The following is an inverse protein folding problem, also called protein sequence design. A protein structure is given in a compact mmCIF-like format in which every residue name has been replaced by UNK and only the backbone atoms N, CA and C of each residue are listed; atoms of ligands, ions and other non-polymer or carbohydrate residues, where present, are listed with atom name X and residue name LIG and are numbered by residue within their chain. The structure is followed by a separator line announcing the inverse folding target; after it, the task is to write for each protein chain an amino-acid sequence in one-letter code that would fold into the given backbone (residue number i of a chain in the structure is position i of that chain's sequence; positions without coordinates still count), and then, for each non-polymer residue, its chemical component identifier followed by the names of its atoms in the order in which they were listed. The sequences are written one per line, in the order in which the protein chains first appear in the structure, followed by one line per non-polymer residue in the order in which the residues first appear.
data_IF_881608723125
#
_entry.id   IF_881608723125
#
_cell.length_a   1.000
_cell.length_b   1.000
_cell.length_c   1.000
_cell.angle_alpha   90.00
_cell.angle_beta   90.00
_cell.angle_gamma   90.00
#
_symmetry.space_group_name_H-M   'P 1'
#
loop_
_entity.id
_entity.type
_entity.pdbx_description
1 polymer ?
#
# COMPACT_ATOMS: atom_id res chain seq x y z
N UNK A 1 0.95 -12.54 -16.30
CA UNK A 1 2.14 -11.27 -16.07
C UNK A 1 1.54 -9.95 -15.98
N UNK A 2 1.01 -9.55 -14.85
CA UNK A 2 0.50 -8.33 -14.81
C UNK A 2 1.43 -6.95 -15.83
N UNK A 3 0.88 -6.46 -16.61
CA UNK A 3 1.11 -5.13 -17.65
C UNK A 3 1.46 -3.67 -16.46
N UNK A 4 2.53 -3.52 -15.73
CA UNK A 4 2.95 -2.65 -15.20
C UNK A 4 2.78 -1.29 -16.00
N UNK A 5 1.65 -0.30 -15.19
CA UNK A 5 1.28 0.84 -16.26
C UNK A 5 2.57 1.43 -15.87
N UNK A 6 4.02 2.33 -16.41
CA UNK A 6 4.63 3.50 -15.68
C UNK A 6 3.79 4.28 -16.09
N UNK A 7 3.08 4.90 -16.84
CA UNK A 7 2.03 6.43 -16.54
C UNK A 7 1.35 6.55 -15.40
N UNK A 8 1.13 5.97 -14.86
CA UNK A 8 0.13 6.16 -13.95
C UNK A 8 1.07 6.85 -12.74
N UNK A 9 2.81 6.69 -12.93
CA UNK A 9 3.65 7.07 -11.49
C UNK A 9 3.70 8.47 -11.77
N UNK A 10 3.25 9.24 -12.69
CA UNK A 10 3.31 10.61 -13.27
C UNK A 10 2.21 11.49 -12.68
N UNK A 11 1.00 11.00 -12.12
CA UNK A 11 -0.28 11.06 -11.43
C UNK A 11 0.06 10.82 -10.29
N UNK A 12 0.82 9.94 -9.20
CA UNK A 12 1.15 10.06 -7.89
C UNK A 12 0.77 11.18 -7.14
N UNK A 13 0.15 11.39 -5.96
CA UNK A 13 0.49 12.53 -5.08
C UNK A 13 1.94 12.23 -4.00
N UNK A 14 2.05 13.19 -3.38
CA UNK A 14 3.32 12.92 -2.34
C UNK A 14 3.09 12.04 -1.34
N UNK A 15 1.64 11.79 -1.00
CA UNK A 15 0.99 10.64 0.05
C UNK A 15 1.14 9.38 -0.58
N UNK A 16 1.07 9.14 -2.13
CA UNK A 16 0.96 8.19 -2.28
C UNK A 16 2.33 7.51 -2.25
N UNK A 17 3.62 7.98 -2.62
CA UNK A 17 4.87 8.15 -2.65
C UNK A 17 5.12 7.54 -1.29
N UNK A 18 4.61 8.41 -0.37
CA UNK A 18 4.92 7.85 1.15
C UNK A 18 4.59 6.58 1.24
N UNK A 19 3.28 6.05 1.31
CA UNK A 19 2.58 5.11 1.48
C UNK A 19 3.54 4.10 0.47
N UNK A 20 3.98 3.80 -0.62
CA UNK A 20 5.09 2.94 -1.24
C UNK A 20 6.05 2.64 -0.83
N UNK A 21 6.93 4.04 -0.76
CA UNK A 21 8.00 3.76 0.74
C UNK A 21 7.63 3.45 1.79
N UNK A 22 6.53 3.32 2.68
CA UNK A 22 6.52 2.87 3.95
C UNK A 22 5.87 1.23 3.48
N UNK A 23 5.79 1.01 2.75
CA UNK A 23 5.34 -0.85 2.35
C UNK A 23 6.63 -1.16 1.91
N UNK A 24 7.68 -0.77 1.58
CA UNK A 24 9.05 -1.37 0.83
C UNK A 24 9.89 -1.46 2.44
N UNK A 25 9.75 -0.67 3.16
CA UNK A 25 10.37 -0.12 4.32
C UNK A 25 9.79 -1.53 5.06
N UNK A 26 8.31 -1.84 5.27
CA UNK A 26 8.25 -2.85 6.03
C UNK A 26 7.97 -3.61 5.38
N UNK A 27 7.97 -4.22 4.71
CA UNK A 27 8.41 -5.55 3.29
C UNK A 27 9.69 -6.49 3.59
N UNK A 28 11.01 -5.16 3.87
CA UNK A 28 12.12 -5.79 4.63
C UNK A 28 12.28 -6.38 5.91
N UNK A 29 11.06 -6.60 6.94
CA UNK A 29 11.18 -7.26 7.98
C UNK A 29 9.47 -7.78 7.90
N UNK A 30 8.98 -7.69 7.26
CA UNK A 30 7.38 -8.67 7.13
C UNK A 30 7.12 -8.84 5.60
N UNK A 31 6.59 -10.59 5.58
CA UNK A 31 6.59 -11.02 4.25
C UNK A 31 4.75 -9.68 3.85
N UNK A 32 4.25 -10.07 5.15
CA UNK A 32 2.97 -9.41 4.90
C UNK A 32 3.10 -8.05 5.46
N UNK A 33 2.89 -6.62 5.45
CA UNK A 33 3.19 -5.60 5.56
C UNK A 33 1.62 -5.47 6.58
N UNK A 34 1.55 -5.02 8.22
CA UNK A 34 0.33 -4.90 8.30
C UNK A 34 -0.24 -3.30 7.84
N UNK A 35 -1.44 -3.09 8.18
CA UNK A 35 -1.80 -1.72 7.32
C UNK A 35 -1.48 -0.67 8.61
N UNK A 36 -1.82 -0.98 9.93
CA UNK A 36 -1.38 0.25 10.73
C UNK A 36 0.67 0.25 10.66
N UNK A 37 0.54 -0.56 10.59
CA UNK A 37 2.47 -0.08 10.77
C UNK A 37 2.50 0.35 9.04
N UNK A 38 2.40 0.67 8.05
CA UNK A 38 2.08 1.24 6.95
C UNK A 38 1.78 2.35 7.63
N UNK A 39 0.99 3.12 8.09
CA UNK A 39 -0.26 4.51 8.23
C UNK A 39 1.18 5.08 9.42
N UNK A 40 2.01 4.32 10.24
CA UNK A 40 2.92 4.83 11.62
C UNK A 40 4.02 5.16 10.24
N UNK A 41 4.48 4.41 9.58
CA UNK A 41 5.75 4.69 8.77
C UNK A 41 6.05 5.46 7.84
N UNK A 42 4.55 5.68 7.14
CA UNK A 42 4.38 7.04 5.91
C UNK A 42 3.94 8.06 6.90
N UNK A 43 3.88 8.59 8.23
CA UNK A 43 3.26 9.78 8.72
C UNK A 43 1.89 10.62 8.65
N UNK A 44 1.22 9.57 7.90
CA UNK A 44 -0.06 10.44 7.74
C UNK A 44 -0.61 10.69 8.67
N UNK A 45 -1.24 12.28 8.24
CA UNK A 45 -1.69 12.99 9.52
C UNK A 45 -3.44 12.74 9.94
N UNK A 46 -4.31 12.13 9.03
CA UNK A 46 -5.41 11.80 8.68
C UNK A 46 -5.28 10.07 7.83
N UNK A 47 -6.05 9.29 8.67
CA UNK A 47 -6.35 8.12 8.12
C UNK A 47 -6.91 8.06 6.87
N UNK A 48 -6.25 8.28 5.08
CA UNK A 48 -6.24 8.21 4.45
C UNK A 48 -5.64 7.14 3.47
N UNK A 49 -4.22 6.45 4.78
CA UNK A 49 -3.82 5.43 4.61
C UNK A 49 -4.90 3.91 3.38
N UNK A 50 -5.69 3.81 4.09
CA UNK A 50 -6.66 2.60 3.41
C UNK A 50 -7.14 3.32 2.15
N UNK A 51 -7.52 4.75 1.72
CA UNK A 51 -8.59 5.32 0.34
C UNK A 51 -6.72 5.45 -0.42
N UNK A 52 -5.64 5.68 -0.23
CA UNK A 52 -4.36 5.66 -1.05
C UNK A 52 -4.43 4.03 -1.08
N UNK A 53 -4.02 2.87 -0.35
CA UNK A 53 -3.61 1.74 -0.68
C UNK A 53 -4.69 1.08 -2.01
N UNK A 54 -6.36 1.17 -1.51
CA UNK A 54 -7.15 0.60 -2.61
C UNK A 54 -6.47 1.49 -3.92
N UNK A 55 -6.25 2.49 -4.14
CA UNK A 55 -5.73 3.29 -5.21
C UNK A 55 -5.14 2.81 -5.66
N UNK A 56 -3.73 2.30 -5.09
CA UNK A 56 -2.43 1.86 -5.49
C UNK A 56 -2.52 0.02 -6.23
N UNK A 57 -3.60 -0.65 -5.26
CA UNK A 57 -4.33 -1.65 -5.25
C UNK A 57 -4.56 -2.02 -6.87
N UNK A 58 -5.34 -0.47 -7.24
CA UNK A 58 -6.44 -0.68 -8.57
C UNK A 58 -5.44 -0.38 -9.60
N UNK A 59 -4.36 0.57 -9.49
CA UNK A 59 -3.40 0.32 -10.91
C UNK A 59 -2.52 -0.53 -10.51
N UNK A 60 -2.36 -2.20 -9.91
CA UNK A 60 -1.48 -2.78 -9.98
C UNK A 60 -0.21 -2.37 -9.35
N UNK A 61 0.07 -1.27 -8.78
CA UNK A 61 1.11 -1.06 -8.23
C UNK A 61 1.88 -1.73 -6.85
N UNK A 62 0.19 -2.33 -6.20
CA UNK A 62 1.10 -3.49 -4.56
C UNK A 62 -0.17 -4.08 -4.82
N UNK A 63 0.28 -5.63 -4.22
CA UNK A 63 -1.23 -6.33 -3.79
C UNK A 63 -1.30 -6.44 -2.63
N UNK A 64 -2.73 -6.42 -2.27
CA UNK A 64 -3.37 -6.82 -1.09
C UNK A 64 -4.18 -8.18 -0.40
N UNK A 65 -3.42 -8.76 0.40
CA UNK A 65 -4.39 -9.94 1.13
C UNK A 65 -4.84 -9.52 2.20
N UNK A 66 -5.99 -10.25 2.23
CA UNK A 66 -7.01 -9.66 2.82
C UNK A 66 -7.36 -11.25 3.61
N UNK A 67 -6.38 -11.83 3.56
CA UNK A 67 -6.67 -13.36 3.77
C UNK A 67 -6.72 -13.61 5.42
N UNK A 68 -6.03 -12.57 6.65
CA UNK A 68 -6.20 -12.91 7.50
C UNK A 68 -7.67 -12.48 8.35
N UNK A 69 -8.40 -11.75 7.56
CA UNK A 69 -9.88 -11.44 7.85
C UNK A 69 -10.86 -12.97 8.08
N UNK A 70 -10.27 -13.88 6.73
CA UNK A 70 -11.27 -14.85 6.50
C UNK A 70 -11.51 -15.96 7.37
N UNK A 71 -9.71 -16.30 8.55
CA UNK A 71 -9.87 -17.38 8.86
C UNK A 71 -10.91 -17.34 10.52
N UNK A 72 -11.56 -16.07 10.33
CA UNK A 72 -12.17 -16.39 11.91
C UNK A 72 -13.93 -17.00 11.36
N UNK A 73 -14.06 -17.93 10.77
CA UNK A 73 -15.38 -18.70 10.10
C UNK A 73 -15.31 -19.92 10.74
#
# INVERSE_FOLDING_TARGET
MGKFDVSLIRYLSGEDYRVLTAIEMGMRNHELVPLHLIAVIASLKHGGCHKILRELVRHCLVAYDASARRRSK
#
